data_IF_444561157271
#
_entry.id   IF_444561157271
#
_cell.length_a   1.000
_cell.length_b   1.000
_cell.length_c   1.000
_cell.angle_alpha   90.00
_cell.angle_beta   90.00
_cell.angle_gamma   90.00
#
_symmetry.space_group_name_H-M   'P 1'
#
loop_
_entity.id
_entity.type
_entity.pdbx_description
1 polymer ?
#
# COMPACT_ATOMS: atom_id res chain seq x y z
N UNK A 1 5.74 19.62 -11.33
CA UNK A 1 5.69 20.40 -9.95
C UNK A 1 6.02 19.40 -8.91
N UNK A 2 6.37 20.05 -8.10
CA UNK A 2 6.68 19.63 -6.76
C UNK A 2 5.33 19.72 -5.66
N UNK A 3 5.65 18.39 -4.79
CA UNK A 3 4.80 18.48 -3.86
C UNK A 3 5.16 19.14 -2.08
N UNK A 4 4.61 20.14 -1.52
CA UNK A 4 4.94 20.73 -0.77
C UNK A 4 4.93 20.27 0.80
N UNK A 5 4.54 19.74 1.95
CA UNK A 5 4.55 19.60 3.34
C UNK A 5 5.00 20.26 3.94
N UNK A 6 4.01 20.31 5.50
CA UNK A 6 4.28 20.85 6.47
C UNK A 6 5.85 20.01 7.28
N UNK A 7 7.17 20.83 7.06
CA UNK A 7 7.91 20.11 7.56
C UNK A 7 8.09 20.21 9.32
N UNK A 8 7.11 20.70 10.38
CA UNK A 8 7.03 20.56 11.29
C UNK A 8 6.68 19.26 11.83
N UNK A 9 5.92 17.95 10.81
CA UNK A 9 5.09 17.28 11.49
C UNK A 9 6.29 16.13 11.53
N UNK A 10 6.18 15.35 13.00
CA UNK A 10 6.80 14.07 13.71
C UNK A 10 7.17 13.06 12.67
N UNK A 11 5.89 12.90 11.76
CA UNK A 11 6.17 11.91 10.62
C UNK A 11 5.55 12.28 9.26
N UNK A 12 7.05 11.73 8.51
CA UNK A 12 6.52 11.87 7.21
C UNK A 12 5.29 11.27 6.79
N UNK A 13 5.01 10.00 7.16
CA UNK A 13 3.71 9.01 6.73
C UNK A 13 3.25 8.10 7.79
N UNK A 14 1.70 8.34 8.14
CA UNK A 14 1.60 7.19 8.91
C UNK A 14 0.54 6.14 7.91
N UNK A 15 0.59 5.15 8.09
CA UNK A 15 -0.45 3.98 7.13
C UNK A 15 -1.29 3.84 8.21
N UNK A 16 -2.73 3.05 7.51
CA UNK A 16 -3.45 2.49 8.48
C UNK A 16 -3.96 0.96 7.89
N UNK A 17 -4.01 0.39 8.94
CA UNK A 17 -4.92 -0.82 8.36
C UNK A 17 -4.48 -2.31 8.64
N UNK A 18 -4.19 -3.14 7.34
CA UNK A 18 -3.44 -4.07 7.57
C UNK A 18 -2.40 -4.81 7.75
N UNK A 19 -2.38 -5.35 8.66
CA UNK A 19 -0.72 -6.54 8.66
C UNK A 19 -0.92 -7.76 8.76
N UNK A 20 -0.55 -8.55 8.25
CA UNK A 20 -0.68 -10.25 8.30
C UNK A 20 0.77 -10.91 8.15
N UNK A 21 0.64 -11.87 8.28
CA UNK A 21 1.82 -13.06 7.74
C UNK A 21 1.76 -13.78 6.71
N UNK A 22 2.47 -13.42 5.54
CA UNK A 22 2.83 -13.88 4.49
C UNK A 22 3.89 -14.88 4.41
N UNK A 23 3.41 -16.07 3.89
CA UNK A 23 3.51 -17.73 3.81
C UNK A 23 4.42 -17.89 2.34
N UNK A 24 5.45 -17.51 1.90
CA UNK A 24 5.62 -17.20 0.86
C UNK A 24 6.25 -19.28 0.39
N UNK A 25 5.73 -19.90 -0.81
CA UNK A 25 6.45 -20.81 -1.31
C UNK A 25 7.95 -20.72 -1.40
N UNK A 26 8.51 -21.64 -0.68
CA UNK A 26 10.16 -21.53 -1.06
C UNK A 26 10.25 -22.46 -2.41
N UNK A 27 9.78 -23.51 -2.86
CA UNK A 27 9.84 -24.32 -3.98
C UNK A 27 9.26 -23.44 -4.91
N UNK A 28 9.15 -23.24 -6.01
CA UNK A 28 8.75 -22.55 -7.17
C UNK A 28 8.78 -23.63 -8.38
N UNK A 29 8.01 -23.30 -9.32
CA UNK A 29 7.54 -23.87 -10.32
C UNK A 29 6.76 -25.21 -10.24
N UNK A 30 5.17 -25.21 -9.20
CA UNK A 30 4.94 -26.06 -8.75
C UNK A 30 3.42 -25.74 -8.05
N UNK A 31 2.38 -26.54 -8.20
CA UNK A 31 1.17 -26.07 -7.42
C UNK A 31 1.42 -26.26 -5.96
N UNK A 32 0.22 -25.00 -5.01
CA UNK A 32 0.65 -25.06 -3.92
C UNK A 32 0.64 -26.41 -2.84
N UNK A 33 -0.46 -27.52 -3.13
CA UNK A 33 -1.01 -28.92 -2.87
C UNK A 33 0.66 -29.65 -2.70
N UNK A 34 1.68 -28.93 -3.94
CA UNK A 34 2.82 -29.64 -3.52
C UNK A 34 3.74 -29.52 -3.22
N UNK A 35 3.71 -28.01 -2.71
CA UNK A 35 4.89 -26.97 -1.64
C UNK A 35 4.83 -27.53 0.06
N UNK A 36 6.07 -27.83 0.28
CA UNK A 36 5.94 -28.58 1.56
C UNK A 36 7.07 -27.69 2.36
N UNK A 37 7.70 -26.17 2.23
CA UNK A 37 8.57 -25.48 2.79
C UNK A 37 7.87 -24.30 2.07
N UNK A 38 7.39 -23.19 3.56
CA UNK A 38 7.17 -22.02 3.33
C UNK A 38 8.11 -20.97 3.71
N UNK A 39 8.58 -20.12 3.66
CA UNK A 39 9.28 -18.90 4.54
C UNK A 39 8.16 -17.57 5.02
N UNK A 40 7.95 -17.02 6.52
CA UNK A 40 7.35 -16.61 6.95
C UNK A 40 8.03 -14.89 6.90
N UNK A 41 7.15 -13.82 6.12
CA UNK A 41 7.42 -12.65 6.05
C UNK A 41 6.32 -11.62 7.14
N UNK A 42 6.46 -10.78 7.02
CA UNK A 42 5.30 -9.41 7.12
C UNK A 42 4.72 -9.43 5.73
N UNK A 43 3.14 -9.34 5.86
CA UNK A 43 2.94 -8.98 5.28
C UNK A 43 1.89 -8.18 5.22
N UNK A 44 0.84 -7.40 4.16
CA UNK A 44 -0.44 -6.59 4.14
C UNK A 44 0.09 -5.78 3.56
N UNK A 45 -0.50 -4.43 2.31
CA UNK A 45 -0.18 -3.63 1.99
C UNK A 45 0.30 -2.48 2.95
N UNK A 46 -0.71 -1.50 3.65
CA UNK A 46 -0.59 -0.80 4.29
C UNK A 46 0.55 -0.60 5.46
N UNK A 47 1.21 -2.67 5.82
CA UNK A 47 2.47 -2.61 6.80
C UNK A 47 3.33 -2.27 5.68
N UNK A 48 3.31 -3.59 4.37
CA UNK A 48 4.83 -3.05 3.60
C UNK A 48 4.83 -2.06 3.29
N UNK A 49 3.77 -0.24 2.80
CA UNK A 49 4.23 0.67 2.52
C UNK A 49 4.69 1.03 3.82
N UNK A 50 4.82 1.21 4.94
CA UNK A 50 5.37 1.87 6.13
C UNK A 50 6.46 1.29 6.09
N UNK A 51 6.74 0.02 5.75
CA UNK A 51 8.19 -0.87 6.02
C UNK A 51 9.04 -0.37 4.85
N UNK A 52 8.28 -0.44 3.46
CA UNK A 52 8.95 0.50 2.27
C UNK A 52 9.34 1.69 3.20
N UNK A 53 8.94 2.55 3.28
CA UNK A 53 8.81 4.01 3.45
C UNK A 53 9.74 4.01 4.56
N UNK A 54 9.98 3.67 5.89
CA UNK A 54 11.07 3.08 6.69
C UNK A 54 12.42 2.98 6.20
N UNK A 55 12.61 1.87 5.59
CA UNK A 55 13.54 1.47 4.84
C UNK A 55 14.45 2.81 4.75
N UNK A 56 13.52 3.39 3.39
CA UNK A 56 13.88 4.80 2.27
C UNK A 56 14.15 5.82 3.94
N UNK A 57 13.66 5.84 4.65
CA UNK A 57 14.72 6.55 5.49
C UNK A 57 13.46 7.67 5.74
N UNK A 58 12.31 7.56 5.74
CA UNK A 58 11.21 8.30 6.03
C UNK A 58 11.19 7.99 7.73
N UNK A 59 10.34 8.99 8.24
CA UNK A 59 9.55 8.26 9.61
C UNK A 59 8.08 8.38 9.36
N UNK A 60 8.22 6.90 9.48
CA UNK A 60 6.79 6.25 9.45
C UNK A 60 6.36 5.52 10.34
N UNK A 61 4.73 6.04 10.84
CA UNK A 61 4.24 5.16 11.27
C UNK A 61 3.12 4.52 11.05
N UNK A 62 2.42 3.30 11.82
CA UNK A 62 1.51 2.73 11.60
C UNK A 62 0.24 2.29 12.83
N UNK A 63 -0.98 2.28 12.13
CA UNK A 63 -2.16 2.13 13.26
C UNK A 63 -2.91 1.10 12.51
N UNK A 64 -2.97 0.07 13.33
CA UNK A 64 -3.63 -1.32 12.58
C UNK A 64 -4.02 -2.27 14.05
N UNK A 65 -4.54 -3.03 13.86
CA UNK A 65 -5.10 -4.08 15.52
C UNK A 65 -4.33 -5.40 14.76
N UNK A 66 -3.40 -6.17 15.45
CA UNK A 66 -2.54 -7.44 15.65
C UNK A 66 -3.35 -8.26 16.36
N UNK A 67 -2.75 -9.85 16.68
CA UNK A 67 -3.02 -10.41 17.59
C UNK A 67 -2.28 -10.52 18.68
N UNK A 68 -2.96 -10.98 20.08
CA UNK A 68 -1.95 -11.15 21.11
C UNK A 68 -1.67 -12.55 20.82
N UNK A 69 -0.56 -13.07 20.17
CA UNK A 69 -0.61 -14.32 20.21
C UNK A 69 1.21 -14.51 19.48
N UNK A 70 1.80 -15.57 19.11
CA UNK A 70 3.53 -15.35 18.14
C UNK A 70 3.44 -14.55 17.15
N UNK A 71 2.50 -14.43 16.04
CA UNK A 71 2.33 -13.83 14.52
C UNK A 71 1.85 -12.33 14.68
N UNK A 72 1.52 -11.37 16.05
CA UNK A 72 1.30 -10.31 16.73
C UNK A 72 2.80 -10.09 16.75
N UNK A 73 3.14 -10.59 18.13
CA UNK A 73 4.51 -9.94 18.25
C UNK A 73 5.50 -10.28 17.57
N UNK A 74 5.44 -11.08 16.27
CA UNK A 74 6.35 -10.80 15.15
C UNK A 74 6.54 -10.15 13.91
N UNK A 75 4.92 -9.55 13.83
CA UNK A 75 4.61 -8.50 12.99
C UNK A 75 5.34 -6.76 13.80
N UNK A 76 4.83 -6.85 14.87
CA UNK A 76 5.37 -5.84 15.76
C UNK A 76 6.44 -5.50 16.18
N UNK A 77 7.24 -6.05 16.70
CA UNK A 77 8.72 -6.73 16.59
C UNK A 77 9.63 -6.42 15.23
N UNK A 78 9.04 -6.81 14.11
CA UNK A 78 9.38 -6.72 12.62
C UNK A 78 9.47 -5.69 12.14
N UNK A 79 8.40 -4.91 12.46
CA UNK A 79 8.12 -3.21 11.94
C UNK A 79 8.90 -2.63 12.83
N UNK A 80 9.03 -2.59 14.31
CA UNK A 80 9.75 -1.66 14.60
C UNK A 80 11.35 -1.79 14.86
N UNK A 81 11.38 -3.17 14.31
CA UNK A 81 13.15 -3.12 14.33
C UNK A 81 13.51 -2.74 12.75
N UNK A 82 12.58 -2.59 11.95
CA UNK A 82 12.62 -2.04 10.44
C UNK A 82 12.68 0.03 10.55
N UNK A 83 12.61 0.62 11.18
CA UNK A 83 12.26 2.08 12.03
C UNK A 83 11.06 2.30 11.70
N UNK A 84 9.96 1.75 11.81
CA UNK A 84 8.48 1.79 11.96
C UNK A 84 8.12 2.08 13.14
N UNK A 85 7.25 3.12 13.49
CA UNK A 85 6.25 3.84 14.78
C UNK A 85 5.43 2.90 14.88
N UNK A 86 5.29 1.55 15.79
CA UNK A 86 4.33 1.24 16.29
C UNK A 86 3.67 1.33 17.21
N UNK A 87 4.02 2.46 18.15
CA UNK A 87 2.70 3.06 18.86
C UNK A 87 1.60 2.90 19.19
N UNK A 88 0.81 2.94 17.77
CA UNK A 88 -0.64 2.77 17.89
C UNK A 88 -0.81 1.73 16.71
N UNK A 89 -0.39 0.29 17.16
CA UNK A 89 -0.99 -0.74 16.83
C UNK A 89 -1.34 -1.43 18.18
N UNK A 90 -2.44 -1.46 17.54
CA UNK A 90 -3.31 -1.87 18.82
C UNK A 90 -3.45 -3.73 19.44
N UNK A 91 -3.30 -3.83 20.65
CA UNK A 91 -3.01 -5.88 20.64
C UNK A 91 -4.58 -6.04 20.68
N UNK A 92 -5.13 -7.13 19.70
CA UNK A 92 -6.47 -7.70 19.87
C UNK A 92 -6.49 -8.39 21.43
N UNK A 93 -7.98 -7.82 22.23
CA UNK A 93 -7.99 -8.96 23.48
C UNK A 93 -8.80 -10.12 22.81
N UNK A 94 -9.89 -9.89 22.27
CA UNK A 94 -10.79 -10.82 21.98
C UNK A 94 -10.28 -11.93 21.13
N UNK A 95 -9.26 -12.48 20.58
CA UNK A 95 -8.88 -13.90 20.81
C UNK A 95 -8.64 -14.10 18.85
N UNK A 96 -9.00 -12.86 18.22
CA UNK A 96 -8.94 -12.93 16.97
C UNK A 96 -7.14 -13.09 16.31
N UNK A 97 -6.82 -13.90 15.39
CA UNK A 97 -5.70 -14.39 14.94
C UNK A 97 -5.19 -13.42 13.75
N UNK A 98 -3.92 -13.96 13.04
CA UNK A 98 -3.86 -12.57 12.36
C UNK A 98 -4.13 -13.34 10.94
N UNK A 99 -4.17 -12.59 9.82
CA UNK A 99 -4.46 -12.90 8.55
C UNK A 99 -3.43 -13.82 8.06
N UNK A 100 -3.10 -14.87 7.43
CA UNK A 100 -2.31 -15.67 6.70
C UNK A 100 -2.83 -15.98 5.15
N UNK A 101 -1.34 -15.33 4.42
CA UNK A 101 -1.49 -15.51 3.09
C UNK A 101 -0.35 -16.38 2.64
N UNK A 102 -0.78 -17.16 1.82
CA UNK A 102 0.22 -18.60 1.15
C UNK A 102 0.20 -18.26 -0.19
N UNK A 103 1.42 -17.73 -0.27
CA UNK A 103 2.11 -17.85 -2.26
C UNK A 103 2.32 -18.59 -2.62
N UNK A 104 1.94 -19.41 -3.73
CA UNK A 104 2.40 -19.61 -4.92
C UNK A 104 2.93 -19.58 -6.37
N UNK A 105 4.15 -19.92 -6.63
CA UNK A 105 4.55 -19.48 -7.85
C UNK A 105 5.15 -19.99 -8.96
N UNK A 106 3.95 -20.52 -9.91
CA UNK A 106 3.72 -21.67 -10.88
C UNK A 106 4.81 -21.22 -12.10
N UNK A 107 4.78 -19.96 -12.37
CA UNK A 107 5.80 -19.01 -13.18
C UNK A 107 6.00 -17.73 -12.69
N UNK A 108 6.83 -16.92 -13.10
CA UNK A 108 6.88 -15.05 -13.28
C UNK A 108 5.86 -14.61 -13.75
N UNK A 109 4.94 -15.32 -14.69
CA UNK A 109 3.53 -14.10 -14.84
C UNK A 109 2.47 -14.94 -14.58
N UNK A 110 2.47 -16.51 -13.78
CA UNK A 110 1.57 -17.08 -12.70
C UNK A 110 1.78 -17.46 -11.76
N UNK A 111 1.32 -16.26 -10.32
CA UNK A 111 1.43 -16.64 -9.36
C UNK A 111 -0.14 -16.35 -8.36
N UNK A 112 -0.37 -17.05 -7.37
CA UNK A 112 -1.37 -17.13 -6.67
C UNK A 112 -1.47 -16.34 -5.29
N UNK A 113 -2.28 -16.31 -4.79
CA UNK A 113 -2.57 -16.09 -3.28
C UNK A 113 -3.64 -16.76 -2.03
N UNK A 114 -3.73 -17.55 -1.62
CA UNK A 114 -4.76 -18.62 -1.12
C UNK A 114 -4.41 -17.08 0.25
N UNK A 115 -5.73 -16.79 0.32
CA UNK A 115 -6.04 -15.94 2.08
C UNK A 115 -6.98 -16.53 2.77
N UNK A 116 -6.40 -16.41 4.26
CA UNK A 116 -7.19 -16.80 5.09
C UNK A 116 -7.43 -15.29 6.11
N UNK A 117 -8.11 -14.72 5.69
CA UNK A 117 -8.66 -13.68 6.45
C UNK A 117 -10.13 -13.46 6.51
N UNK A 118 -10.51 -14.31 7.56
CA UNK A 118 -11.62 -14.42 7.81
C UNK A 118 -11.76 -14.15 9.39
N UNK A 119 -12.70 -13.15 10.01
CA UNK A 119 -12.68 -12.84 11.74
C UNK A 119 -11.12 -12.93 11.80
N UNK A 120 -10.71 -11.83 11.58
CA UNK A 120 -8.90 -11.84 12.30
C UNK A 120 -8.60 -10.11 12.35
N UNK A 121 -7.78 -10.00 13.44
CA UNK A 121 -8.02 -8.78 14.18
C UNK A 121 -7.96 -7.49 13.59
N UNK A 122 -7.05 -7.59 12.44
CA UNK A 122 -7.04 -5.98 11.78
C UNK A 122 -8.63 -5.37 11.13
N UNK A 123 -9.53 -6.87 10.96
CA UNK A 123 -10.78 -6.33 11.17
C UNK A 123 -11.51 -5.54 12.26
N UNK A 124 -11.27 -5.82 12.80
CA UNK A 124 -11.52 -5.54 14.30
C UNK A 124 -10.90 -4.17 14.80
N UNK A 125 -10.01 -3.59 14.08
CA UNK A 125 -9.74 -2.10 14.45
C UNK A 125 -11.27 -1.11 15.00
N UNK A 126 -11.06 -0.22 15.77
CA UNK A 126 -12.26 0.20 16.31
C UNK A 126 -12.16 1.59 16.04
N UNK A 127 -13.40 2.60 15.64
CA UNK A 127 -13.23 3.85 15.74
C UNK A 127 -12.41 4.65 16.91
N UNK A 128 -12.98 4.61 17.98
CA UNK A 128 -12.39 4.89 19.45
C UNK A 128 -10.99 4.54 19.56
N UNK A 129 -10.08 3.59 18.72
CA UNK A 129 -8.52 2.82 19.32
C UNK A 129 -7.75 3.88 17.90
N UNK A 130 -8.63 4.75 16.80
CA UNK A 130 -8.05 5.63 16.09
C UNK A 130 -7.51 6.78 16.82
N UNK A 131 -6.25 7.29 16.82
CA UNK A 131 -5.71 8.66 17.68
C UNK A 131 -5.69 9.77 16.31
N UNK A 132 -6.66 10.68 16.88
CA UNK A 132 -6.50 12.46 16.50
C UNK A 132 -4.86 12.71 15.97
N UNK A 133 -4.26 12.54 17.59
CA UNK A 133 -3.06 13.39 17.64
C UNK A 133 -2.33 12.86 16.76
N UNK A 134 -1.50 11.29 16.89
CA UNK A 134 -1.21 10.48 15.86
C UNK A 134 -1.69 10.81 14.54
N UNK A 135 -2.51 10.79 14.11
CA UNK A 135 -2.62 11.22 12.36
C UNK A 135 -2.12 12.79 12.60
N UNK A 136 -3.08 13.54 13.38
CA UNK A 136 -2.29 15.06 13.31
C UNK A 136 -1.09 15.44 12.89
N UNK A 137 0.20 14.97 13.43
CA UNK A 137 1.42 14.56 13.46
C UNK A 137 2.01 14.17 11.99
N UNK A 138 0.89 13.91 11.06
CA UNK A 138 1.93 13.53 10.18
C UNK A 138 1.68 14.40 8.84
N UNK A 139 2.95 14.37 7.90
CA UNK A 139 2.64 14.89 6.47
C UNK A 139 1.50 14.34 5.50
N UNK A 140 1.16 12.85 5.69
CA UNK A 140 0.62 11.86 5.03
C UNK A 140 0.03 10.92 6.19
N UNK A 141 -1.28 10.95 5.60
CA UNK A 141 -1.97 9.61 5.73
C UNK A 141 -2.19 8.04 4.35
N UNK A 142 -1.61 7.40 4.89
CA UNK A 142 -2.43 6.44 4.03
C UNK A 142 -2.69 5.18 3.79
N UNK A 143 -4.28 5.26 3.41
CA UNK A 143 -4.98 4.75 3.22
C UNK A 143 -5.27 3.06 2.80
N UNK A 144 -5.11 1.91 3.01
CA UNK A 144 -5.54 0.89 1.74
C UNK A 144 -6.91 0.57 1.36
N UNK A 145 -6.95 0.16 0.46
CA UNK A 145 -8.55 -0.28 0.20
C UNK A 145 -8.65 -1.72 1.22
N UNK A 146 -8.20 -2.53 1.29
CA UNK A 146 -8.21 -3.77 1.93
C UNK A 146 -8.32 -3.35 3.28
N UNK A 147 -8.37 -2.32 3.54
CA UNK A 147 -8.97 -1.96 5.01
C UNK A 147 -9.97 -1.35 5.33
N UNK A 148 -10.66 -1.52 3.90
CA UNK A 148 -12.58 -0.54 3.94
C UNK A 148 -13.29 -1.83 3.31
N UNK A 149 -12.77 -3.25 3.67
CA UNK A 149 -13.36 -4.72 3.70
C UNK A 149 -14.76 -4.97 4.33
N UNK A 150 -14.49 -4.22 5.95
CA UNK A 150 -15.23 -4.75 6.75
C UNK A 150 -15.41 -4.10 7.75
N UNK A 151 -16.51 -4.18 8.34
CA UNK A 151 -16.57 -3.36 9.85
C UNK A 151 -16.23 -4.25 11.32
N UNK A 152 -15.75 -3.34 11.95
CA UNK A 152 -15.59 -1.97 12.53
C UNK A 152 -14.19 -1.37 11.97
N UNK A 153 -13.38 -2.08 11.19
CA UNK A 153 -12.07 -1.48 10.40
C UNK A 153 -12.63 -0.52 9.36
N UNK A 154 -13.27 -0.79 9.06
CA UNK A 154 -14.04 0.40 7.61
C UNK A 154 -14.43 2.14 8.13
N UNK A 155 -15.01 2.11 9.77
CA UNK A 155 -15.36 3.14 10.05
C UNK A 155 -13.83 3.72 11.06
N UNK A 156 -13.28 2.65 11.40
CA UNK A 156 -12.01 3.18 11.79
C UNK A 156 -11.28 4.25 10.58
N UNK A 157 -11.58 3.22 9.66
CA UNK A 157 -10.06 4.28 8.76
C UNK A 157 -10.75 5.73 8.36
N UNK A 158 -12.46 5.39 7.52
CA UNK A 158 -13.25 6.29 7.54
C UNK A 158 -13.00 7.61 8.74
N UNK A 159 -13.03 7.46 10.00
CA UNK A 159 -13.01 8.21 10.79
C UNK A 159 -11.05 9.14 10.84
N UNK A 160 -10.34 8.10 10.75
CA UNK A 160 -8.86 8.21 10.23
C UNK A 160 -8.69 9.89 9.33
N UNK A 161 -9.59 9.06 7.90
CA UNK A 161 -9.28 10.32 6.65
C UNK A 161 -10.07 11.63 7.73
N UNK A 162 -11.47 11.36 8.16
CA UNK A 162 -11.74 12.68 8.66
C UNK A 162 -10.47 13.43 9.93
N UNK A 163 -9.99 12.79 10.64
CA UNK A 163 -8.83 13.65 11.31
C UNK A 163 -7.85 14.07 10.36
N UNK A 164 -7.34 13.53 9.24
CA UNK A 164 -6.38 14.12 8.43
C UNK A 164 -6.94 15.17 7.58
N UNK A 165 -8.37 15.20 7.14
CA UNK A 165 -8.70 16.66 6.52
C UNK A 165 -9.11 17.58 7.30
N UNK A 166 -9.45 17.50 9.10
CA UNK A 166 -9.26 18.37 10.05
C UNK A 166 -7.94 19.08 10.12
N UNK A 167 -6.72 18.05 10.08
CA UNK A 167 -5.44 18.82 10.50
C UNK A 167 -4.86 19.30 9.16
N UNK A 168 -5.07 18.83 8.14
CA UNK A 168 -4.38 19.44 6.86
C UNK A 168 -3.55 17.85 6.64
N UNK A 169 -3.81 17.06 6.81
CA UNK A 169 -2.92 15.92 6.77
C UNK A 169 -3.53 15.55 4.96
N UNK A 170 -2.67 15.06 4.26
CA UNK A 170 -2.48 14.57 3.15
C UNK A 170 -2.68 13.49 2.57
N UNK A 171 -3.70 12.68 2.08
CA UNK A 171 -4.54 11.75 2.19
C UNK A 171 -4.11 11.26 1.12
N UNK A 172 -3.28 9.34 1.09
CA UNK A 172 -3.06 8.88 -0.32
C UNK A 172 -3.86 8.11 0.24
N UNK A 173 -4.70 7.51 -1.15
CA UNK A 173 -5.32 5.87 -1.14
C UNK A 173 -4.40 5.41 -2.22
N UNK A 174 -4.37 4.04 -1.66
CA UNK A 174 -3.87 2.94 -2.38
C UNK A 174 -5.21 2.26 -2.27
N UNK A 175 -5.65 1.50 -3.89
CA UNK A 175 -6.64 1.05 -4.04
C UNK A 175 -6.56 -0.42 -3.48
N UNK A 176 -5.14 -0.93 -3.81
CA UNK A 176 -4.92 -2.45 -3.52
C UNK A 176 -6.09 -2.98 -3.33
N UNK A 177 -7.20 -3.40 -4.31
CA UNK A 177 -8.54 -4.01 -5.00
C UNK A 177 -7.94 -5.94 -4.58
N UNK A 178 -8.72 -6.76 -3.61
CA UNK A 178 -8.41 -7.97 -3.24
C UNK A 178 -9.65 -8.82 -3.14
N UNK A 179 -10.13 -8.98 -4.30
CA UNK A 179 -11.50 -9.50 -4.29
C UNK A 179 -12.11 -10.34 -3.66
N UNK A 180 -11.49 -11.48 -3.20
CA UNK A 180 -11.65 -12.42 -2.29
C UNK A 180 -12.11 -11.40 -0.44
N UNK A 181 -11.72 -10.06 -0.27
CA UNK A 181 -12.08 -9.65 0.67
C UNK A 181 -13.32 -9.05 0.95
N UNK A 182 -14.21 -8.82 -0.13
CA UNK A 182 -15.31 -8.23 -0.54
C UNK A 182 -16.56 -9.19 -0.80
N UNK A 183 -17.60 -8.82 -0.53
CA UNK A 183 -19.12 -9.54 -1.21
C UNK A 183 -19.32 -9.38 -2.21
N UNK A 184 -18.82 -7.62 -3.18
CA UNK A 184 -19.10 -8.18 -4.30
C UNK A 184 -18.29 -6.89 -4.91
N UNK A 185 -18.00 -6.38 -6.03
CA UNK A 185 -17.96 -5.12 -6.56
C UNK A 185 -18.25 -4.21 -6.58
N UNK A 186 -19.60 -4.09 -6.22
CA UNK A 186 -20.03 -3.15 -6.10
C UNK A 186 -20.18 -2.47 -4.66
N UNK A 187 -19.98 -3.60 -4.00
CA UNK A 187 -19.58 -3.18 -2.05
C UNK A 187 -18.76 -2.13 -2.21
N UNK A 188 -17.20 -3.04 -2.99
CA UNK A 188 -16.08 -2.52 -3.06
C UNK A 188 -16.09 -0.46 -4.20
N UNK A 189 -16.98 -0.44 -4.93
CA UNK A 189 -16.85 0.45 -5.75
C UNK A 189 -17.81 1.45 -4.59
N UNK A 190 -18.66 1.40 -4.09
CA UNK A 190 -19.00 2.50 -2.44
C UNK A 190 -17.93 2.77 -2.24
N UNK A 191 -17.44 2.13 -0.92
CA UNK A 191 -16.36 2.41 0.09
C UNK A 191 -15.29 3.12 -0.56
N UNK A 192 -14.62 2.35 -1.76
CA UNK A 192 -13.74 2.83 -2.53
C UNK A 192 -13.90 4.50 -3.41
N UNK A 193 -15.11 4.90 -3.58
CA UNK A 193 -15.34 5.90 -4.45
C UNK A 193 -15.60 6.70 -2.87
N UNK A 194 -16.43 6.74 -1.77
CA UNK A 194 -16.35 7.45 -0.62
C UNK A 194 -14.90 8.22 -0.36
N UNK A 195 -13.77 7.29 -0.09
CA UNK A 195 -12.42 7.47 0.28
C UNK A 195 -11.70 8.57 -0.95
N UNK A 196 -12.03 7.68 -1.78
CA UNK A 196 -10.82 8.30 -3.07
C UNK A 196 -11.45 9.71 -3.10
N UNK A 197 -12.76 10.39 -3.48
CA UNK A 197 -13.25 11.43 -3.21
C UNK A 197 -13.10 12.53 -2.49
N UNK A 198 -12.48 12.12 -1.05
CA UNK A 198 -11.75 12.55 0.49
C UNK A 198 -10.43 12.63 -0.07
N UNK A 199 -9.77 12.11 -0.84
CA UNK A 199 -8.09 11.90 -1.08
C UNK A 199 -7.37 12.97 -1.83
N UNK A 200 -6.58 12.68 -1.42
CA UNK A 200 -5.17 14.47 -2.43
C UNK A 200 -4.88 13.43 -3.48
N UNK A 201 -4.21 11.99 -3.07
CA UNK A 201 -3.47 11.47 -3.90
C UNK A 201 -4.28 10.23 -4.22
N UNK A 202 -4.71 9.69 -5.18
CA UNK A 202 -5.01 8.27 -5.58
C UNK A 202 -4.11 7.46 -6.69
N UNK A 203 -3.58 6.08 -5.82
CA UNK A 203 -3.01 5.04 -6.80
C UNK A 203 -3.34 3.40 -7.02
N UNK A 204 -3.51 3.67 -7.42
CA UNK A 204 -4.27 1.89 -8.11
C UNK A 204 -3.58 1.62 -9.26
N UNK A 205 -4.00 0.26 -10.13
CA UNK A 205 -4.10 0.01 -11.42
C UNK A 205 -4.85 0.52 -12.02
N UNK A 206 -5.03 0.51 -13.50
CA UNK A 206 -6.48 0.24 -14.21
C UNK A 206 -7.31 -0.18 -14.09
N UNK A 207 -6.91 -1.42 -13.68
CA UNK A 207 -8.44 -2.25 -12.98
C UNK A 207 -9.11 -1.84 -11.99
N UNK A 208 -7.99 -1.47 -11.20
CA UNK A 208 -8.47 -1.06 -9.79
C UNK A 208 -9.20 0.43 -9.50
N UNK A 209 -9.21 1.28 -10.56
CA UNK A 209 -10.19 2.22 -10.99
C UNK A 209 -11.36 1.87 -11.85
N UNK A 210 -11.23 0.94 -12.49
CA UNK A 210 -12.44 0.62 -12.78
C UNK A 210 -13.63 -0.09 -12.00
N UNK A 211 -12.67 -0.87 -10.92
CA UNK A 211 -13.34 -1.52 -9.75
C UNK A 211 -14.21 -0.39 -9.17
N UNK A 212 -13.23 0.40 -9.00
CA UNK A 212 -14.03 2.14 -8.08
C UNK A 212 -14.65 2.38 -8.74
N UNK A 213 -14.98 2.57 -9.64
CA UNK A 213 -15.99 3.27 -10.66
C UNK A 213 -17.20 2.09 -11.12
N UNK A 214 -17.05 1.34 -10.40
CA UNK A 214 -18.14 0.36 -10.86
C UNK A 214 -18.19 -0.03 -12.44
N UNK A 215 -17.02 -0.40 -13.38
CA UNK A 215 -17.25 -0.12 -14.76
C UNK A 215 -16.37 -1.19 -14.86
N UNK A 216 -16.07 -0.92 -16.50
CA UNK A 216 -14.95 -1.84 -16.97
C UNK A 216 -14.43 -1.31 -18.23
N UNK A 217 -13.54 -1.42 -18.88
CA UNK A 217 -12.64 -0.70 -19.64
C UNK A 217 -12.92 0.79 -19.93
N UNK A 218 -12.56 1.53 -18.32
CA UNK A 218 -12.75 2.67 -18.22
C UNK A 218 -11.44 3.84 -18.69
N UNK A 219 -11.51 4.92 -19.43
CA UNK A 219 -10.36 5.63 -19.68
C UNK A 219 -9.20 6.45 -18.25
N UNK A 220 -8.21 6.57 -18.81
CA UNK A 220 -7.66 7.30 -17.24
C UNK A 220 -7.96 8.89 -17.16
N UNK A 221 -7.99 9.45 -18.49
CA UNK A 221 -8.99 11.04 -18.40
C UNK A 221 -10.28 10.91 -17.88
N UNK A 222 -11.07 9.55 -17.98
CA UNK A 222 -12.39 10.10 -17.34
C UNK A 222 -11.98 9.47 -15.77
N UNK A 223 -11.50 8.78 -15.52
CA UNK A 223 -11.10 8.93 -13.76
C UNK A 223 -10.64 9.92 -12.58
N UNK A 224 -9.67 10.14 -14.07
CA UNK A 224 -9.07 11.61 -13.48
C UNK A 224 -9.40 12.64 -13.24
N UNK A 225 -10.59 12.98 -14.74
CA UNK A 225 -11.48 13.81 -14.38
C UNK A 225 -12.38 14.20 -12.80
N UNK A 226 -13.10 12.75 -13.11
CA UNK A 226 -14.18 12.54 -12.00
C UNK A 226 -13.08 12.89 -10.09
N UNK A 227 -11.87 12.24 -10.05
CA UNK A 227 -11.29 12.18 -9.29
C UNK A 227 -10.94 14.02 -8.73
N UNK A 228 -10.68 15.19 -9.94
CA UNK A 228 -10.24 16.44 -10.31
C UNK A 228 -11.23 17.18 -9.56
N UNK A 229 -12.67 16.94 -9.95
CA UNK A 229 -13.62 17.13 -9.69
C UNK A 229 -13.78 17.05 -7.69
N UNK A 230 -13.46 16.39 -7.23
CA UNK A 230 -13.05 16.84 -5.84
C UNK A 230 -12.15 16.72 -4.96
N UNK A 231 -11.49 16.42 -4.08
CA UNK A 231 -10.17 16.63 -3.28
C UNK A 231 -8.94 16.41 -3.88
N UNK A 232 -8.92 15.81 -4.84
CA UNK A 232 -7.51 15.15 -5.76
C UNK A 232 -6.45 15.99 -6.24
N UNK A 233 -5.35 16.62 -6.58
CA UNK A 233 -4.31 16.85 -6.66
C UNK A 233 -3.55 16.02 -7.48
N UNK A 234 -3.37 14.64 -7.07
CA UNK A 234 -2.59 13.75 -7.77
C UNK A 234 -3.23 12.17 -7.74
N UNK A 235 -3.33 12.06 -9.12
CA UNK A 235 -3.86 10.36 -9.75
C UNK A 235 -2.62 9.69 -10.14
N UNK A 236 -2.56 8.88 -9.89
CA UNK A 236 -1.56 7.65 -10.51
C UNK A 236 -2.19 6.48 -10.65
N UNK A 237 -1.83 6.25 -12.07
CA UNK A 237 -2.72 4.76 -13.16
C UNK A 237 -1.47 4.06 -13.66
N UNK A 238 -1.32 3.28 -12.72
CA UNK A 238 -0.43 1.85 -12.80
C UNK A 238 -0.93 1.03 -14.40
N UNK A 239 -0.06 0.33 -15.14
CA UNK A 239 -0.58 -0.60 -16.28
C UNK A 239 0.48 -1.64 -16.19
N UNK A 240 1.05 -2.03 -15.06
CA UNK A 240 2.04 -2.96 -15.23
C UNK A 240 3.36 -3.31 -16.03
N UNK A 241 3.39 -3.76 -16.90
CA UNK A 241 4.87 -4.03 -17.51
C UNK A 241 4.85 -2.36 -18.48
N UNK A 242 3.68 -1.83 -18.85
CA UNK A 242 3.66 -0.87 -19.86
C UNK A 242 4.37 0.54 -18.77
N UNK A 243 4.81 0.32 -17.33
CA UNK A 243 4.54 1.69 -16.42
C UNK A 243 3.77 2.46 -15.79
N UNK A 244 4.07 3.54 -15.67
CA UNK A 244 2.87 4.26 -15.29
C UNK A 244 2.65 5.91 -15.30
N UNK A 245 1.25 6.42 -15.42
CA UNK A 245 0.98 7.83 -15.38
C UNK A 245 0.77 8.37 -14.09
N UNK A 246 0.79 9.95 -13.88
CA UNK A 246 0.82 10.68 -13.31
C UNK A 246 0.37 12.19 -13.62
N UNK A 247 -1.23 12.21 -13.33
CA UNK A 247 -1.92 13.32 -13.70
C UNK A 247 -2.25 13.96 -12.63
N UNK A 248 -1.45 15.75 -12.65
CA UNK A 248 -1.49 16.54 -11.53
C UNK A 248 -3.03 17.34 -12.08
N UNK A 249 -3.83 17.61 -11.05
CA UNK A 249 -4.66 18.63 -11.34
C UNK A 249 -4.26 19.88 -11.89
N UNK A 250 -3.03 20.29 -12.11
CA UNK A 250 -2.90 21.91 -12.91
C UNK A 250 -2.55 21.27 -15.05
N UNK A 251 -2.88 20.20 -14.70
CA UNK A 251 -2.84 19.70 -16.30
C UNK A 251 -2.08 19.12 -16.78
N UNK A 252 -0.65 18.90 -15.95
CA UNK A 252 0.02 18.20 -16.68
C UNK A 252 0.22 16.71 -15.82
N UNK A 253 0.73 15.87 -16.95
CA UNK A 253 0.70 14.11 -17.33
C UNK A 253 2.57 13.97 -17.57
N UNK A 254 2.45 13.06 -16.25
CA UNK A 254 3.68 12.60 -16.30
C UNK A 254 3.75 11.12 -16.49
N UNK A 255 4.83 10.30 -16.85
CA UNK A 255 4.88 9.01 -17.74
C UNK A 255 6.53 8.51 -16.64
N UNK A 256 6.04 7.32 -16.05
CA UNK A 256 7.72 6.89 -15.87
C UNK A 256 7.19 4.99 -16.26
N UNK A 257 8.60 4.68 -17.08
CA UNK A 257 8.31 2.96 -17.96
C UNK A 257 8.56 1.97 -16.53
N UNK A 258 8.39 0.74 -16.77
CA UNK A 258 9.41 -0.62 -16.01
C UNK A 258 10.30 -0.62 -16.33
N UNK A 259 11.05 -0.61 -15.15
CA UNK A 259 12.71 -0.96 -15.34
C UNK A 259 12.66 -2.65 -15.41
N UNK A 260 14.00 -3.08 -16.46
CA UNK A 260 13.86 -4.22 -17.16
C UNK A 260 14.42 -5.33 -16.15
N UNK A 261 13.81 -6.18 -15.28
CA UNK A 261 14.08 -7.40 -14.20
C UNK A 261 14.07 -8.46 -14.81
N UNK A 262 14.32 -9.79 -14.13
CA UNK A 262 14.15 -10.97 -13.92
C UNK A 262 13.26 -11.25 -13.16
N UNK A 263 12.02 -11.18 -13.52
CA UNK A 263 10.22 -11.50 -12.60
C UNK A 263 10.78 -12.52 -12.22
N UNK A 264 10.62 -12.88 -10.73
CA UNK A 264 10.24 -13.99 -9.91
C UNK A 264 9.24 -14.58 -9.62
N UNK A 265 8.73 -13.29 -9.24
CA UNK A 265 7.02 -12.71 -8.94
C UNK A 265 5.96 -11.86 -8.85
N UNK A 266 4.82 -11.59 -9.12
CA UNK A 266 4.34 -10.50 -8.87
C UNK A 266 3.98 -9.55 -7.97
N UNK A 267 3.81 -10.10 -6.60
CA UNK A 267 3.07 -9.23 -5.80
C UNK A 267 4.04 -8.47 -4.94
N UNK A 268 3.39 -7.77 -4.00
CA UNK A 268 4.23 -6.85 -3.29
C UNK A 268 5.15 -5.48 -4.23
N UNK A 269 4.64 -5.95 -5.85
CA UNK A 269 5.29 -4.39 -6.65
C UNK A 269 4.13 -3.20 -6.37
N UNK A 270 2.98 -3.33 -5.88
CA UNK A 270 2.34 -2.12 -5.58
C UNK A 270 2.61 -1.65 -4.25
N UNK A 271 3.04 -2.41 -3.31
CA UNK A 271 2.98 -1.72 -2.02
C UNK A 271 4.43 -1.02 -2.13
N UNK A 272 5.69 -1.34 -2.80
CA UNK A 272 6.88 -1.11 -3.19
C UNK A 272 6.98 0.11 -4.00
N UNK A 273 6.29 -0.31 -5.03
CA UNK A 273 5.91 1.24 -6.11
C UNK A 273 5.75 2.48 -5.18
N UNK A 274 4.31 2.12 -4.03
CA UNK A 274 4.12 3.26 -3.73
C UNK A 274 4.59 3.31 -2.33
N UNK A 275 5.44 2.70 -1.72
CA UNK A 275 6.32 3.62 -1.18
C UNK A 275 7.40 4.56 -1.39
N UNK A 276 8.16 4.03 -2.45
CA UNK A 276 8.93 5.09 -3.34
C UNK A 276 9.18 5.77 -4.17
N UNK A 277 7.53 5.53 -4.45
CA UNK A 277 7.13 7.19 -4.99
C UNK A 277 6.50 8.12 -4.02
N UNK A 278 6.19 8.09 -2.75
CA UNK A 278 5.37 8.43 -1.09
C UNK A 278 7.33 9.32 -1.15
N UNK A 279 8.43 8.42 -1.09
CA UNK A 279 9.27 8.86 -0.25
C UNK A 279 10.29 9.66 -1.75
N UNK A 280 9.66 9.99 -2.76
CA UNK A 280 10.28 10.56 -3.66
C UNK A 280 9.18 12.07 -3.47
N UNK A 281 8.19 12.07 -3.64
CA UNK A 281 7.38 13.49 -3.19
C UNK A 281 7.90 14.13 -1.42
N UNK A 282 7.83 13.41 -0.81
CA UNK A 282 8.70 13.79 0.92
C UNK A 282 10.04 14.29 0.62
N UNK A 283 10.48 13.70 -0.09
CA UNK A 283 12.23 13.88 -0.38
C UNK A 283 12.41 15.05 -1.28
N UNK A 284 11.17 15.67 -1.92
CA UNK A 284 11.40 16.98 -2.38
C UNK A 284 11.56 17.04 -4.34
N UNK A 285 11.61 15.54 -4.47
CA UNK A 285 11.53 15.39 -5.59
C UNK A 285 10.51 16.07 -6.45
N UNK A 286 11.07 16.06 -8.31
CA UNK A 286 9.85 16.03 -8.98
C UNK A 286 8.85 14.81 -9.20
N UNK A 287 7.62 14.84 -9.67
CA UNK A 287 6.43 13.66 -9.96
C UNK A 287 7.42 12.67 -10.78
N UNK A 288 7.82 13.43 -11.74
CA UNK A 288 8.71 12.33 -13.01
C UNK A 288 9.37 11.25 -12.21
N UNK A 289 10.60 12.43 -11.26
CA UNK A 289 11.78 11.59 -10.82
C UNK A 289 10.47 10.82 -9.75
N UNK A 290 10.17 10.96 -8.94
CA UNK A 290 8.90 9.97 -8.14
C UNK A 290 8.06 8.79 -8.63
N UNK A 291 7.85 8.84 -10.07
CA UNK A 291 7.20 7.60 -10.34
C UNK A 291 8.49 6.99 -11.05
N UNK A 292 9.50 7.17 -11.26
CA UNK A 292 10.84 6.45 -11.45
C UNK A 292 11.11 5.78 -10.17
N UNK A 293 11.29 6.21 -9.65
CA UNK A 293 11.80 5.61 -8.03
C UNK A 293 11.00 4.55 -7.50
N UNK A 294 9.44 4.74 -7.93
CA UNK A 294 8.16 4.02 -7.49
C UNK A 294 8.29 2.39 -9.04
N UNK A 295 8.41 2.80 -9.97
CA UNK A 295 8.54 2.10 -11.25
C UNK A 295 10.31 0.87 -10.44
N UNK A 296 11.16 1.48 -10.22
CA UNK A 296 12.46 1.05 -9.75
C UNK A 296 12.45 0.36 -8.68
N UNK A 297 11.48 0.83 -7.68
CA UNK A 297 11.76 0.10 -6.51
C UNK A 297 10.29 -0.95 -6.78
N UNK A 298 9.51 -0.94 -7.70
CA UNK A 298 8.69 -2.54 -7.54
C UNK A 298 9.66 -3.44 -8.44
N UNK A 299 10.19 -2.98 -9.60
CA UNK A 299 11.41 -3.92 -10.57
C UNK A 299 12.25 -4.90 -9.74
N UNK A 300 12.49 -4.10 -8.85
CA UNK A 300 14.09 -4.81 -7.51
C UNK A 300 12.51 -5.69 -6.88
N UNK A 301 12.15 -5.56 -5.76
CA UNK A 301 10.93 -6.41 -5.48
C UNK A 301 10.31 -7.84 -5.97
N UNK A 302 9.86 -7.37 -7.14
CA UNK A 302 9.59 -8.85 -8.12
C UNK A 302 10.46 -9.31 -8.33
N UNK A 303 11.76 -9.48 -8.52
CA UNK A 303 12.79 -10.54 -8.41
C UNK A 303 13.32 -10.96 -7.06
N UNK A 304 12.88 -10.63 -6.10
CA UNK A 304 13.47 -11.19 -5.10
C UNK A 304 12.17 -11.86 -4.18
N UNK A 305 12.12 -12.80 -3.83
CA UNK A 305 11.35 -13.96 -2.92
C UNK A 305 10.12 -12.97 -1.64
N UNK A 306 10.95 -12.02 -0.77
CA UNK A 306 9.53 -11.35 0.23
C UNK A 306 9.29 -10.30 -0.39
N UNK A 307 7.97 -9.73 0.19
CA UNK A 307 7.56 -8.53 -0.23
C UNK A 307 8.60 -7.17 0.69
N UNK A 308 7.80 -7.51 2.05
CA UNK A 308 8.68 -6.66 3.20
C UNK A 308 10.27 -6.26 3.45
N UNK A 309 10.90 -7.38 3.05
CA UNK A 309 12.19 -7.75 3.74
C UNK A 309 12.92 -7.48 1.90
N UNK A 310 12.74 -7.25 0.93
CA UNK A 310 12.99 -7.30 -0.25
C UNK A 310 12.60 -5.37 -0.38
N UNK A 311 12.35 -4.94 -0.13
CA UNK A 311 11.75 -3.66 0.06
C UNK A 311 13.24 -2.90 -0.01
N UNK A 312 13.65 -2.10 -1.03
CA UNK A 312 14.90 -1.57 -1.76
C UNK A 312 15.60 -0.25 -0.50
N UNK A 313 16.67 -0.11 -0.61
CA UNK A 313 17.30 1.06 -0.06
C UNK A 313 17.34 2.36 -1.23
N UNK A 314 17.08 3.71 -0.70
CA UNK A 314 17.17 4.94 -1.62
C UNK A 314 18.59 4.48 -2.84
N UNK A 315 19.24 4.17 -1.93
CA UNK A 315 20.58 3.79 -2.50
C UNK A 315 20.45 2.65 -3.99
N UNK A 316 20.08 1.54 -4.20
CA UNK A 316 19.31 0.40 -4.93
C UNK A 316 18.76 1.11 -5.88
N UNK A 317 17.79 2.34 -5.46
CA UNK A 317 16.85 2.21 -6.23
C UNK A 317 17.70 3.11 -7.41
N UNK A 318 18.07 4.17 -6.80
CA UNK A 318 19.14 5.03 -7.93
C UNK A 318 20.46 4.20 -8.28
N UNK A 319 20.69 3.05 -8.17
CA UNK A 319 21.64 2.14 -8.93
C UNK A 319 21.05 1.74 -9.97
N UNK A 320 19.97 1.17 -9.69
CA UNK A 320 19.03 0.53 -10.82
C UNK A 320 18.87 1.56 -12.21
N UNK A 321 18.49 2.88 -11.87
CA UNK A 321 17.81 3.97 -12.30
C UNK A 321 18.70 4.46 -13.02
N UNK A 322 20.06 4.71 -12.79
CA UNK A 322 21.29 5.05 -13.53
C UNK A 322 21.74 4.02 -14.41
N UNK A 323 21.94 2.62 -13.70
CA UNK A 323 22.38 1.85 -14.85
C UNK A 323 21.13 1.17 -16.06
N UNK A 324 20.01 1.99 -15.88
CA UNK A 324 19.12 1.67 -17.41
C UNK A 324 18.83 3.01 -17.88
N UNK A 325 19.68 3.97 -17.63
CA UNK A 325 19.10 5.52 -18.31
C UNK A 325 19.71 6.15 -19.41
#
# INVERSE_FOLDING_TARGET
MKYTFNEEKAFDIVAIGRACIDLNAVEYNRPMEETMTFSKYVGGSPANIAIGSAKLGLKAGFIGKIPDDQHGRFIESYMRNTGVDTTQMIVDQDGHKAGLAFTEILSPEECSILMYRDDVADLYLEPSEVSEDYIANAKMLLVSGTALAKSPSREAVLKAVQYAKKHQVKVVFELDYRPYTWQSADETAVYYSLVAEQSDIVIGTRDEFDVMENRTGGSNEESVNHLFSHSADLVVIKHGVEGSYAYSKSGEVYRAQAYKTKVLKTFGAGDSYASAFIYGLVSGKDIETALKYGSASASIVVSKHSSSEAMPTADEIVQLIEAQS
#
